data_IF_700577795974
#
_entry.id   IF_700577795974
#
_cell.length_a   1.000
_cell.length_b   1.000
_cell.length_c   1.000
_cell.angle_alpha   90.00
_cell.angle_beta   90.00
_cell.angle_gamma   90.00
#
_symmetry.space_group_name_H-M   'P 1'
#
loop_
_entity.id
_entity.type
_entity.pdbx_description
1 polymer ?
#
# COMPACT_ATOMS: atom_id res chain seq x y z
N UNK A 1 -19.71 -15.76 24.17
CA UNK A 1 -18.92 -15.11 23.39
C UNK A 1 -18.37 -15.65 22.03
N UNK A 2 -19.14 -15.71 21.27
CA UNK A 2 -18.22 -16.35 19.65
C UNK A 2 -16.79 -15.52 20.02
N UNK A 3 -15.51 -15.84 20.16
CA UNK A 3 -14.16 -15.02 19.47
C UNK A 3 -14.32 -15.47 18.39
N UNK A 4 -14.24 -14.38 17.48
CA UNK A 4 -14.36 -14.06 16.05
C UNK A 4 -12.83 -14.19 15.84
N UNK A 5 -12.27 -14.74 15.39
CA UNK A 5 -10.43 -15.43 15.25
C UNK A 5 -10.47 -14.27 14.28
N UNK A 6 -9.98 -12.83 14.76
CA UNK A 6 -9.00 -11.94 13.84
C UNK A 6 -7.73 -12.57 13.26
N UNK A 7 -7.57 -12.75 11.74
CA UNK A 7 -6.94 -13.63 11.39
C UNK A 7 -5.76 -12.30 11.53
N UNK A 8 -4.16 -12.79 12.17
CA UNK A 8 -3.30 -11.42 12.17
C UNK A 8 -2.33 -11.54 10.94
N UNK A 9 -2.73 -12.87 10.38
CA UNK A 9 -1.73 -12.51 9.08
C UNK A 9 -2.13 -11.35 7.68
N UNK A 10 -3.88 -11.16 8.02
CA UNK A 10 -4.67 -10.60 7.41
C UNK A 10 -4.16 -9.23 8.04
N UNK A 11 -4.29 -8.71 9.10
CA UNK A 11 -3.94 -7.19 9.88
C UNK A 11 -2.50 -7.10 9.32
N UNK A 12 -1.74 -7.88 9.37
CA UNK A 12 -0.28 -7.48 9.02
C UNK A 12 -0.24 -7.31 7.56
N UNK A 13 -0.32 -8.09 6.73
CA UNK A 13 -0.54 -7.48 5.31
C UNK A 13 -1.49 -5.71 4.79
N UNK A 14 -2.61 -6.16 5.56
CA UNK A 14 -3.36 -4.80 5.53
C UNK A 14 -2.24 -3.81 5.84
N UNK A 15 -2.21 -3.33 7.18
CA UNK A 15 -1.15 -2.74 7.60
C UNK A 15 -0.08 -2.24 6.92
N UNK A 16 0.97 -3.06 6.08
CA UNK A 16 1.67 -3.19 5.51
C UNK A 16 1.63 -2.22 4.10
N UNK A 17 0.64 -2.92 3.51
CA UNK A 17 -0.22 -2.30 2.27
C UNK A 17 -0.87 -1.06 2.62
N UNK A 18 -1.28 -0.34 3.63
CA UNK A 18 -1.44 0.81 4.31
C UNK A 18 -0.28 1.56 4.33
N UNK A 19 0.74 1.24 4.86
CA UNK A 19 1.85 1.96 5.23
C UNK A 19 2.60 2.06 3.60
N UNK A 20 2.80 1.28 2.87
CA UNK A 20 3.44 1.29 1.45
C UNK A 20 2.62 2.35 0.87
N UNK A 21 1.29 2.01 0.47
CA UNK A 21 0.44 3.02 -0.17
C UNK A 21 0.53 4.49 0.45
N UNK A 22 0.37 4.71 1.60
CA UNK A 22 0.27 5.82 2.19
C UNK A 22 1.94 6.72 1.97
N UNK A 23 3.13 6.30 2.32
CA UNK A 23 4.09 6.60 1.82
C UNK A 23 4.46 6.72 0.11
N UNK A 24 3.98 6.21 -0.47
CA UNK A 24 3.60 6.71 -2.09
C UNK A 24 2.75 7.63 -2.22
N UNK A 25 1.37 8.43 -1.50
CA UNK A 25 1.28 8.83 -1.39
C UNK A 25 1.53 10.45 -1.37
N UNK A 26 2.49 10.12 -0.21
CA UNK A 26 2.97 11.07 0.82
C UNK A 26 4.30 12.11 0.09
N UNK A 27 5.18 11.12 -0.65
CA UNK A 27 5.71 11.37 -1.51
C UNK A 27 5.79 12.10 -3.18
N UNK A 28 4.58 11.44 -3.46
CA UNK A 28 4.12 11.93 -4.79
C UNK A 28 4.92 11.33 -6.18
N UNK A 29 5.82 10.46 -5.38
CA UNK A 29 6.57 10.06 -6.51
C UNK A 29 7.15 8.71 -6.12
N UNK A 30 6.94 7.76 -7.02
CA UNK A 30 7.39 6.46 -6.93
C UNK A 30 9.09 5.76 -7.85
N UNK A 31 9.73 5.45 -6.96
CA UNK A 31 11.51 5.30 -7.77
C UNK A 31 11.12 3.56 -7.82
N UNK A 32 11.01 3.32 -9.39
CA UNK A 32 11.48 2.01 -9.62
C UNK A 32 12.77 1.31 -9.63
N UNK A 33 13.81 2.00 -9.31
CA UNK A 33 14.87 1.57 -9.27
C UNK A 33 16.15 2.67 -8.49
N UNK A 34 17.33 2.54 -8.25
CA UNK A 34 17.78 3.23 -7.39
C UNK A 34 19.30 2.96 -8.09
N UNK A 35 19.28 1.81 -9.01
CA UNK A 35 20.74 1.97 -9.76
C UNK A 35 20.78 2.28 -11.06
N UNK A 36 19.80 2.67 -11.69
CA UNK A 36 19.69 3.25 -13.45
C UNK A 36 19.25 4.56 -13.13
N UNK A 37 19.74 5.63 -12.84
CA UNK A 37 19.45 7.17 -12.81
C UNK A 37 19.38 7.28 -14.39
N UNK A 38 18.81 7.11 -15.16
CA UNK A 38 18.32 7.78 -16.46
C UNK A 38 17.04 8.56 -15.98
N UNK A 39 17.12 9.73 -16.77
CA UNK A 39 16.24 10.84 -16.72
C UNK A 39 14.83 10.52 -17.31
N UNK A 40 13.36 9.67 -16.39
CA UNK A 40 13.08 8.94 -16.93
C UNK A 40 12.21 8.59 -16.27
N UNK A 41 13.00 7.63 -15.61
CA UNK A 41 12.63 6.45 -14.47
C UNK A 41 11.66 6.62 -13.23
N UNK A 42 11.58 7.70 -13.07
CA UNK A 42 10.52 7.99 -11.63
C UNK A 42 8.86 8.04 -11.94
N UNK A 43 7.67 7.13 -11.29
CA UNK A 43 6.60 7.55 -11.95
C UNK A 43 6.44 8.42 -11.14
N UNK A 44 6.30 9.68 -11.51
CA UNK A 44 5.99 10.76 -10.78
C UNK A 44 4.24 11.31 -10.92
N UNK A 45 3.58 12.29 -9.66
CA UNK A 45 2.59 12.57 -9.86
C UNK A 45 1.09 11.78 -10.02
N UNK A 46 0.44 12.21 -11.20
CA UNK A 46 -0.56 11.42 -11.27
C UNK A 46 -0.68 9.71 -11.03
N UNK A 47 0.53 8.88 -12.10
CA UNK A 47 0.77 7.74 -11.61
C UNK A 47 1.22 7.19 -10.11
N UNK A 48 1.92 7.96 -9.13
CA UNK A 48 2.30 7.64 -8.05
C UNK A 48 0.95 7.54 -6.95
N UNK A 49 0.01 8.78 -7.27
CA UNK A 49 -0.93 8.97 -6.63
C UNK A 49 -2.06 7.35 -7.03
N UNK A 50 -2.10 6.96 -8.17
CA UNK A 50 -2.99 5.76 -8.66
C UNK A 50 -2.68 5.35 -7.57
N UNK A 51 -1.44 4.85 -7.70
CA UNK A 51 -0.52 3.42 -7.30
C UNK A 51 -0.90 3.42 -5.48
N UNK A 52 -0.76 4.71 -5.39
CA UNK A 52 -0.34 5.04 -3.57
C UNK A 52 -2.08 4.34 -3.48
N UNK A 53 -2.91 4.96 -3.79
CA UNK A 53 -4.47 4.20 -3.63
C UNK A 53 -4.80 3.29 -3.52
N UNK A 54 -4.27 2.66 -4.45
CA UNK A 54 -4.70 1.32 -4.92
C UNK A 54 -4.01 0.48 -3.05
N UNK A 55 -2.78 0.69 -3.06
CA UNK A 55 -2.23 0.39 -2.07
C UNK A 55 -2.97 0.54 -0.84
N UNK A 56 -3.98 1.91 -0.64
CA UNK A 56 -4.46 1.91 0.18
C UNK A 56 -5.72 1.20 0.50
N UNK A 57 -6.58 1.03 -0.61
CA UNK A 57 -7.59 0.47 -0.71
C UNK A 57 -7.75 -0.92 -0.49
N UNK A 58 -6.49 -2.01 -1.42
CA UNK A 58 -6.26 -3.11 -0.59
C UNK A 58 -6.27 -3.57 0.46
N UNK A 59 -5.39 -2.87 1.18
CA UNK A 59 -4.49 -2.29 2.57
C UNK A 59 -6.08 -2.45 3.29
N UNK A 60 -6.84 -1.70 3.65
CA UNK A 60 -7.83 -1.60 3.94
C UNK A 60 -8.97 -2.87 3.98
N UNK A 61 -9.23 -3.18 2.85
CA UNK A 61 -9.98 -4.21 2.27
C UNK A 61 -9.42 -5.56 3.23
N UNK A 62 -8.31 -5.77 3.39
CA UNK A 62 -7.87 -7.18 3.86
C UNK A 62 -7.90 -6.43 5.64
N UNK A 63 -7.51 -5.54 5.89
CA UNK A 63 -8.40 -5.22 7.50
C UNK A 63 -9.54 -5.09 7.69
N UNK A 64 -10.78 -5.47 6.59
CA UNK A 64 -11.65 -5.39 7.07
C UNK A 64 -12.10 -6.77 6.64
N UNK A 65 -11.60 -7.70 6.47
CA UNK A 65 -11.73 -8.99 5.81
C UNK A 65 -10.79 -9.76 6.73
N UNK A 66 -10.22 -9.20 7.10
CA UNK A 66 -9.67 -9.82 8.76
C UNK A 66 -10.51 -10.36 9.77
N UNK A 67 -11.89 -9.25 9.99
CA UNK A 67 -12.24 -9.39 10.90
C UNK A 67 -13.98 -10.28 10.70
N UNK A 68 -13.89 -10.49 9.31
CA UNK A 68 -14.81 -11.71 8.55
C UNK A 68 -14.96 -12.99 9.39
#
# INVERSE_FOLDING_TARGET
>A
MKRRRIDEGLVIVGLVLVGIGGYALYQGEIFLSRLTVSEGQSMGGVGALVIGALFVVAGIYFLYQSRR
#
